data_IF_405191791907
#
_entry.id   IF_405191791907
#
_cell.length_a   1.000
_cell.length_b   1.000
_cell.length_c   1.000
_cell.angle_alpha   90.00
_cell.angle_beta   90.00
_cell.angle_gamma   90.00
#
_symmetry.space_group_name_H-M   'P 1'
#
loop_
_entity.id
_entity.type
_entity.pdbx_description
1 polymer ?
#
# COMPACT_ATOMS: atom_id res chain seq x y z
N UNK A 1 31.02 22.19 -11.02
CA UNK A 1 30.38 20.60 -9.89
C UNK A 1 29.46 20.37 -10.82
N UNK A 2 29.67 19.54 -10.72
CA UNK A 2 28.57 18.67 -12.01
C UNK A 2 28.41 17.97 -10.98
N UNK A 3 26.55 18.07 -10.86
CA UNK A 3 26.16 17.16 -9.78
C UNK A 3 25.73 16.11 -10.47
N UNK A 4 26.23 15.17 -10.01
CA UNK A 4 25.84 13.79 -10.71
C UNK A 4 24.29 13.83 -10.44
N UNK A 5 23.52 13.36 -11.54
CA UNK A 5 21.98 13.59 -11.56
C UNK A 5 21.76 11.75 -10.94
N UNK A 6 21.74 11.78 -9.81
CA UNK A 6 21.92 10.03 -9.35
C UNK A 6 20.18 9.88 -10.06
N UNK A 7 20.04 8.92 -10.78
CA UNK A 7 18.55 8.60 -11.43
C UNK A 7 18.55 7.24 -10.57
N UNK A 8 17.63 7.73 -9.79
CA UNK A 8 16.52 6.49 -8.77
C UNK A 8 17.15 5.06 -9.46
N UNK A 9 16.81 3.85 -8.39
CA UNK A 9 16.69 2.61 -9.29
C UNK A 9 14.88 2.46 -9.07
N UNK A 10 14.40 1.65 -10.14
CA UNK A 10 13.14 1.27 -10.05
C UNK A 10 12.83 1.30 -8.62
N UNK A 11 13.21 0.05 -7.82
CA UNK A 11 12.60 0.16 -6.43
C UNK A 11 12.72 1.25 -5.49
N UNK A 12 13.27 2.20 -5.88
CA UNK A 12 13.36 3.36 -5.11
C UNK A 12 12.33 4.67 -5.96
N UNK A 13 12.34 4.58 -7.51
CA UNK A 13 11.18 4.59 -7.98
C UNK A 13 9.46 4.23 -7.51
N UNK A 14 9.31 2.95 -7.44
CA UNK A 14 8.15 2.47 -6.60
C UNK A 14 8.10 2.87 -5.01
N UNK A 15 9.11 2.98 -4.20
CA UNK A 15 8.82 3.45 -3.39
C UNK A 15 8.78 4.94 -2.67
N UNK A 16 9.18 5.47 -3.82
CA UNK A 16 8.58 7.10 -3.45
C UNK A 16 7.50 7.40 -4.70
N UNK A 17 7.05 6.39 -5.48
CA UNK A 17 5.43 6.40 -5.78
C UNK A 17 4.59 6.35 -4.69
N UNK A 18 4.66 5.09 -4.31
CA UNK A 18 4.10 4.64 -3.06
C UNK A 18 3.30 5.41 -1.87
N UNK A 19 4.85 6.15 -1.28
CA UNK A 19 4.72 7.20 -0.39
C UNK A 19 3.89 8.71 -0.71
N UNK A 20 4.00 8.85 -2.26
CA UNK A 20 3.52 10.01 -2.77
C UNK A 20 2.11 9.60 -2.59
N UNK A 21 1.42 8.74 -3.08
CA UNK A 21 0.70 8.33 -3.12
C UNK A 21 -0.33 8.11 -1.94
N UNK A 22 -0.01 7.77 -0.90
CA UNK A 22 -0.68 7.09 0.29
C UNK A 22 -0.24 8.96 0.79
N UNK A 23 0.61 9.98 0.75
CA UNK A 23 0.44 11.32 1.16
C UNK A 23 -0.53 12.01 0.51
N UNK A 24 -0.88 11.74 -0.88
CA UNK A 24 -2.28 11.68 -1.38
C UNK A 24 -3.21 11.62 -0.81
N UNK A 25 -3.50 10.25 -0.45
CA UNK A 25 -4.50 9.73 0.62
C UNK A 25 -4.51 11.06 2.01
N UNK A 26 -3.62 10.89 2.54
CA UNK A 26 -3.43 11.32 4.10
C UNK A 26 -4.09 12.67 4.23
N UNK A 27 -3.39 13.64 2.71
CA UNK A 27 -3.76 14.90 2.62
C UNK A 27 -5.20 15.49 2.61
N UNK A 28 -6.18 14.34 1.63
CA UNK A 28 -6.87 14.43 0.97
C UNK A 28 -8.34 13.40 1.22
N UNK A 29 -8.05 12.16 1.78
CA UNK A 29 -8.79 11.14 2.14
C UNK A 29 -9.31 10.53 1.10
N UNK A 30 -8.47 10.53 0.00
CA UNK A 30 -8.63 10.14 -1.70
C UNK A 30 -7.50 10.23 -2.03
N UNK A 31 -7.10 8.96 -3.03
CA UNK A 31 -5.82 9.15 -3.84
C UNK A 31 -5.62 10.52 -4.99
N UNK A 32 -5.29 11.59 -4.98
CA UNK A 32 -5.44 12.17 -6.14
C UNK A 32 -3.89 12.65 -6.66
N UNK A 33 -3.80 11.94 -7.97
CA UNK A 33 -2.05 12.11 -8.59
C UNK A 33 -2.83 11.77 -10.17
N UNK A 34 -1.49 12.35 -10.78
CA UNK A 34 -2.25 12.78 -12.56
C UNK A 34 -0.34 12.40 -12.75
N UNK A 35 -0.02 12.25 -14.24
CA UNK A 35 1.26 12.45 -14.56
C UNK A 35 2.30 13.37 -14.41
N UNK A 36 1.26 14.64 -14.61
CA UNK A 36 2.38 15.57 -14.35
C UNK A 36 2.33 15.96 -12.79
N UNK A 37 1.76 15.49 -11.92
CA UNK A 37 1.97 15.80 -10.42
C UNK A 37 2.90 14.99 -9.85
N UNK A 38 3.23 13.88 -10.49
CA UNK A 38 4.33 12.90 -10.16
C UNK A 38 5.71 13.31 -11.09
N UNK A 39 5.64 13.86 -11.92
CA UNK A 39 6.52 13.95 -12.26
C UNK A 39 7.14 15.69 -11.72
N UNK A 40 6.22 16.33 -11.48
CA UNK A 40 6.41 17.41 -10.68
C UNK A 40 7.00 17.17 -9.29
N UNK A 41 6.61 16.65 -8.75
CA UNK A 41 6.79 15.92 -7.42
C UNK A 41 8.03 14.96 -7.17
N UNK A 42 8.57 13.78 -7.69
CA UNK A 42 9.17 12.95 -8.05
C UNK A 42 10.40 12.86 -9.00
N UNK A 43 9.70 13.99 -10.35
CA UNK A 43 10.76 13.81 -11.22
C UNK A 43 11.25 12.98 -12.06
N UNK A 44 10.18 11.83 -12.15
CA UNK A 44 10.15 10.86 -13.39
C UNK A 44 8.50 11.14 -14.02
N UNK A 45 8.88 10.61 -15.28
CA UNK A 45 7.36 10.00 -16.28
C UNK A 45 6.86 9.10 -16.17
N UNK A 46 5.50 8.70 -16.07
CA UNK A 46 4.57 7.79 -15.61
C UNK A 46 3.50 7.79 -16.66
N UNK A 47 2.95 6.87 -17.25
CA UNK A 47 2.01 6.35 -18.08
C UNK A 47 0.64 6.35 -17.30
N UNK A 48 -0.25 6.53 -17.63
CA UNK A 48 -1.58 7.47 -16.91
C UNK A 48 -2.29 6.04 -16.84
N UNK A 49 -2.26 5.02 -17.82
CA UNK A 49 -2.79 3.55 -17.19
C UNK A 49 -1.68 2.44 -16.46
N UNK A 50 -0.85 3.32 -16.18
CA UNK A 50 0.08 2.76 -15.33
C UNK A 50 -0.16 3.32 -13.67
N UNK A 51 0.27 4.33 -13.58
CA UNK A 51 -0.50 5.54 -12.28
C UNK A 51 -1.48 5.17 -11.59
N UNK A 52 -2.98 4.43 -12.89
CA UNK A 52 -4.01 4.50 -12.60
C UNK A 52 -4.30 2.91 -11.74
N UNK A 53 -3.17 2.16 -12.38
CA UNK A 53 -3.60 0.12 -11.69
C UNK A 53 -2.11 0.82 -10.27
N UNK A 54 -1.40 1.61 -10.42
CA UNK A 54 -0.72 1.96 -8.89
C UNK A 54 -1.48 2.73 -7.95
N UNK A 55 -2.28 3.16 -8.59
CA UNK A 55 -3.24 4.23 -7.26
C UNK A 55 -4.47 2.97 -7.13
N UNK A 56 -4.74 2.69 -7.69
CA UNK A 56 -5.51 1.12 -7.39
C UNK A 56 -4.78 0.11 -6.36
N UNK A 57 -3.31 -0.33 -6.77
CA UNK A 57 -3.25 -1.48 -5.69
C UNK A 57 -2.34 -0.26 -4.15
N UNK A 58 -2.21 0.92 -4.81
CA UNK A 58 -1.93 1.48 -2.98
C UNK A 58 -3.28 1.65 -2.60
N UNK A 59 -4.03 2.15 -3.14
CA UNK A 59 -6.19 2.13 -2.69
C UNK A 59 -6.06 0.69 -1.91
N UNK A 60 -6.49 -0.22 -2.66
CA UNK A 60 -6.66 -1.50 -2.53
C UNK A 60 -5.85 -2.54 -1.20
N UNK A 61 -4.68 -2.56 -2.05
CA UNK A 61 -3.93 -3.32 -1.09
C UNK A 61 -3.13 -3.02 -0.04
N UNK A 62 -3.13 -1.40 0.10
CA UNK A 62 -2.61 -0.53 1.49
C UNK A 62 -3.35 -0.07 2.35
N UNK A 63 -4.41 0.90 1.49
CA UNK A 63 -5.32 2.05 2.43
C UNK A 63 -6.84 1.34 3.45
N UNK A 64 -7.03 0.14 2.13
CA UNK A 64 -7.93 -0.34 2.65
C UNK A 64 -8.21 -1.63 3.83
N UNK A 65 -6.56 -2.26 3.29
CA UNK A 65 -6.44 -3.36 3.86
C UNK A 65 -6.17 -2.97 5.49
N UNK A 66 -5.23 -1.98 5.80
CA UNK A 66 -4.85 -1.27 6.94
C UNK A 66 -6.07 -0.70 7.80
N UNK A 67 -7.17 -0.07 6.54
CA UNK A 67 -8.71 0.18 7.43
C UNK A 67 -9.37 -1.04 7.81
N UNK A 68 -9.72 -1.58 7.19
CA UNK A 68 -10.00 -2.85 7.74
C UNK A 68 -9.38 -3.81 8.92
N UNK A 69 -8.56 -4.07 8.89
CA UNK A 69 -7.71 -4.22 9.85
C UNK A 69 -7.24 -3.83 10.61
N UNK A 70 -7.01 -2.56 11.46
CA UNK A 70 -7.26 -1.58 12.31
C UNK A 70 -8.74 -1.34 12.81
N UNK A 71 -9.48 -1.54 12.27
CA UNK A 71 -11.19 -1.28 12.13
C UNK A 71 -11.27 -2.69 13.08
N UNK A 72 -10.47 -3.91 12.83
CA UNK A 72 -11.29 -5.56 13.37
C UNK A 72 -12.55 -5.81 12.66
N UNK A 73 -12.70 -5.48 11.15
CA UNK A 73 -14.26 -5.29 10.49
C UNK A 73 -14.03 -6.82 9.48
N UNK A 74 -14.89 -7.27 9.68
CA UNK A 74 -15.18 -8.68 9.12
C UNK A 74 -16.13 -8.61 8.09
N UNK A 75 -17.57 -7.73 7.46
CA UNK A 75 -17.95 -7.63 6.66
C UNK A 75 -17.61 -5.92 5.74
N UNK A 76 -18.45 -6.28 4.66
CA UNK A 76 -18.30 -4.78 3.99
C UNK A 76 -19.47 -4.11 4.12
N UNK A 77 -20.39 -4.25 4.86
CA UNK A 77 -21.01 -2.87 4.80
C UNK A 77 -20.41 -2.39 6.46
N UNK A 78 -19.76 -3.08 7.57
CA UNK A 78 -19.16 -2.21 8.14
C UNK A 78 -17.97 -1.40 7.55
N UNK A 79 -17.20 -1.98 6.46
CA UNK A 79 -16.06 -1.72 5.96
C UNK A 79 -16.76 -0.25 5.28
N UNK A 80 -17.34 0.16 4.39
CA UNK A 80 -17.63 1.26 4.15
C UNK A 80 -17.61 2.41 5.17
N UNK A 81 -18.47 2.09 5.62
CA UNK A 81 -18.95 2.93 6.84
C UNK A 81 -17.74 3.49 8.00
N UNK A 82 -16.49 3.00 8.22
CA UNK A 82 -15.81 2.94 8.58
C UNK A 82 -14.45 3.81 7.87
N UNK A 83 -14.21 2.95 6.13
CA UNK A 83 -13.56 3.89 5.69
C UNK A 83 -14.05 5.92 5.52
N UNK A 84 -15.11 6.16 5.20
CA UNK A 84 -15.81 7.62 5.51
C UNK A 84 -15.61 7.75 6.52
N UNK A 85 -15.55 7.15 7.44
CA UNK A 85 -15.15 7.83 8.99
C UNK A 85 -13.23 8.12 9.13
N UNK A 86 -12.62 7.25 8.59
CA UNK A 86 -11.22 7.25 8.01
C UNK A 86 -10.56 8.48 7.17
N UNK A 87 -11.24 7.99 6.22
CA UNK A 87 -11.25 9.38 4.84
C UNK A 87 -11.04 10.41 5.03
N UNK A 88 -12.78 10.97 5.78
CA UNK A 88 -12.92 12.47 6.73
C UNK A 88 -11.35 12.75 7.92
N UNK A 89 -11.52 11.98 8.50
CA UNK A 89 -10.72 12.01 9.91
C UNK A 89 -9.44 12.11 9.50
N UNK A 90 -8.55 11.26 8.32
CA UNK A 90 -7.03 11.26 8.34
C UNK A 90 -6.77 12.47 7.60
N UNK A 91 -8.05 13.58 6.99
CA UNK A 91 -7.05 14.78 6.51
C UNK A 91 -6.62 15.82 7.89
N UNK A 92 -7.14 16.07 8.71
CA UNK A 92 -7.34 16.56 9.82
C UNK A 92 -6.46 15.88 10.72
N UNK A 93 -5.82 14.67 10.87
CA UNK A 93 -5.68 14.02 11.97
C UNK A 93 -4.41 14.47 12.33
N UNK A 94 -3.86 14.98 13.95
CA UNK A 94 -2.63 15.51 13.76
C UNK A 94 -1.72 14.21 13.93
N UNK A 95 -0.31 13.73 13.46
CA UNK A 95 0.97 13.02 13.10
C UNK A 95 1.66 13.23 13.91
N UNK A 96 1.66 14.30 14.48
CA UNK A 96 2.93 15.16 15.38
C UNK A 96 3.86 14.23 16.00
N UNK A 97 3.06 13.56 17.03
CA UNK A 97 3.30 12.36 18.11
C UNK A 97 4.06 11.25 17.15
N UNK A 98 3.75 10.94 16.12
CA UNK A 98 4.18 9.74 15.56
C UNK A 98 5.39 9.65 14.36
N UNK A 99 5.78 10.75 13.96
CA UNK A 99 6.69 11.63 12.99
C UNK A 99 7.47 10.99 13.36
N UNK A 100 8.42 11.27 14.77
CA UNK A 100 9.87 11.04 15.05
C UNK A 100 9.86 9.68 15.22
N UNK A 101 8.72 9.00 15.52
CA UNK A 101 8.66 7.25 15.70
C UNK A 101 9.06 5.78 14.88
N UNK A 102 9.97 5.43 15.53
CA UNK A 102 10.49 4.24 14.46
C UNK A 102 9.05 3.52 14.04
N UNK A 103 9.25 2.68 13.06
CA UNK A 103 8.27 1.57 12.79
C UNK A 103 8.23 1.03 13.43
N UNK A 104 8.90 0.06 14.57
CA UNK A 104 8.60 -0.80 16.14
C UNK A 104 7.91 0.15 17.49
N UNK A 105 8.84 1.58 17.24
CA UNK A 105 7.94 2.19 18.23
C UNK A 105 6.28 2.50 17.98
N UNK A 106 5.90 2.94 16.51
CA UNK A 106 4.59 2.83 15.60
C UNK A 106 4.05 1.91 15.75
N UNK A 107 4.37 0.51 15.94
CA UNK A 107 3.51 -0.98 15.95
C UNK A 107 2.99 -1.09 17.31
N UNK A 108 3.70 -0.69 18.39
CA UNK A 108 3.62 -0.69 19.62
C UNK A 108 2.35 0.31 20.02
N UNK A 109 1.44 0.93 19.01
CA UNK A 109 0.32 1.24 19.15
C UNK A 109 -0.66 0.83 17.73
N UNK A 110 -1.33 -0.20 17.61
CA UNK A 110 -1.31 -0.91 16.37
C UNK A 110 -1.52 -2.13 16.51
N UNK A 111 -2.25 -2.91 15.69
CA UNK A 111 -2.55 -4.26 15.44
C UNK A 111 -1.49 -4.71 14.32
N UNK A 112 0.11 -5.94 14.67
CA UNK A 112 0.64 -6.04 13.75
C UNK A 112 0.66 -7.50 13.62
N UNK A 113 0.40 -8.15 12.41
CA UNK A 113 0.60 -9.02 11.61
C UNK A 113 2.20 -9.15 11.63
N UNK A 114 2.76 -10.43 12.47
CA UNK A 114 3.71 -11.09 12.46
C UNK A 114 3.81 -12.53 11.62
N UNK A 115 4.31 -12.75 11.00
CA UNK A 115 4.28 -14.45 10.33
C UNK A 115 5.26 -15.58 11.33
N UNK A 116 6.16 -14.51 12.22
CA UNK A 116 6.59 -15.30 13.05
C UNK A 116 6.16 -15.51 14.43
N UNK A 117 5.14 -15.18 14.64
CA UNK A 117 4.10 -15.74 15.53
C UNK A 117 3.17 -16.46 15.38
N UNK A 118 3.27 -17.52 16.30
CA UNK A 118 1.30 -18.78 15.51
C UNK A 118 0.32 -18.18 15.59
N UNK A 119 0.10 -16.82 16.15
CA UNK A 119 -1.37 -16.35 15.96
C UNK A 119 -1.51 -15.28 15.70
N UNK A 120 0.02 -15.24 14.62
CA UNK A 120 -0.29 -13.97 12.96
C UNK A 120 -0.72 -12.69 13.85
N UNK A 121 -1.38 -12.81 14.51
CA UNK A 121 -1.98 -11.15 15.15
C UNK A 121 -1.18 -10.68 16.31
N UNK A 122 -0.45 -9.44 16.48
CA UNK A 122 -0.20 -9.65 17.81
C UNK A 122 -0.61 -7.98 18.28
N UNK A 123 -1.01 -7.83 18.74
CA UNK A 123 -1.82 -6.74 19.65
C UNK A 123 -0.61 -5.77 20.25
N UNK A 124 -0.03 -4.68 19.83
CA UNK A 124 0.78 -3.39 20.05
C UNK A 124 0.30 -3.46 21.56
N UNK A 125 1.24 -3.45 22.64
CA UNK A 125 1.45 -2.96 23.96
C UNK A 125 0.38 -1.35 24.35
N UNK A 126 0.51 -0.53 23.23
CA UNK A 126 -0.45 0.99 23.34
C UNK A 126 -1.05 1.09 22.68
N UNK A 127 -1.52 -0.03 22.15
CA UNK A 127 -2.64 -0.09 21.54
C UNK A 127 -3.88 1.45 21.25
N UNK A 128 -4.12 1.78 20.24
CA UNK A 128 -4.81 3.14 20.24
C UNK A 128 -6.49 2.40 20.34
N UNK A 129 -7.29 2.75 21.14
CA UNK A 129 -8.80 2.26 21.89
C UNK A 129 -9.52 2.42 20.60
N UNK A 130 -9.32 4.06 20.17
CA UNK A 130 -10.52 4.55 19.23
C UNK A 130 -9.91 3.76 17.75
N UNK A 131 -10.79 3.28 16.71
CA UNK A 131 -10.60 2.22 15.88
C UNK A 131 -10.38 3.19 14.31
N UNK A 132 -11.16 4.19 14.98
CA UNK A 132 -11.14 5.42 13.76
C UNK A 132 -9.43 5.85 13.46
N UNK A 133 -9.69 6.11 14.72
CA UNK A 133 -7.87 6.72 15.07
C UNK A 133 -6.73 6.08 14.48
N UNK A 134 -6.96 4.79 14.91
CA UNK A 134 -6.10 3.67 15.33
C UNK A 134 -6.08 3.54 13.49
N UNK A 135 -6.93 3.15 12.90
CA UNK A 135 -6.81 3.08 11.60
C UNK A 135 -5.89 4.55 10.41
N UNK A 136 -6.74 5.36 11.02
CA UNK A 136 -5.74 6.79 10.51
C UNK A 136 -3.82 6.37 10.83
N UNK A 137 -3.23 5.96 12.16
CA UNK A 137 -2.42 5.84 12.22
C UNK A 137 -1.63 4.47 11.67
N UNK A 138 -2.33 3.46 11.40
CA UNK A 138 -2.24 2.08 10.35
C UNK A 138 -2.50 2.95 9.11
N UNK A 139 -2.78 3.51 8.75
CA UNK A 139 -2.89 3.95 6.37
C UNK A 139 -1.01 4.98 7.19
N UNK A 140 -0.80 5.66 8.28
CA UNK A 140 0.35 6.56 7.99
C UNK A 140 1.47 5.44 8.32
N UNK A 141 1.17 4.55 9.08
CA UNK A 141 2.55 3.65 9.19
C UNK A 141 2.72 2.66 7.87
N UNK A 142 2.44 2.38 6.74
CA UNK A 142 2.47 2.30 5.62
C UNK A 142 3.62 3.08 4.81
N UNK A 143 3.96 4.41 5.36
CA UNK A 143 5.45 5.74 5.04
C UNK A 143 6.31 4.97 5.65
N UNK A 144 5.99 4.02 6.60
CA UNK A 144 7.33 3.51 7.79
C UNK A 144 7.45 2.05 7.03
N UNK A 145 6.95 1.38 6.60
CA UNK A 145 7.12 -0.14 6.38
C UNK A 145 5.77 -0.60 6.84
N UNK A 146 4.78 -0.21 7.47
CA UNK A 146 3.27 -0.75 7.47
C UNK A 146 3.26 -1.53 8.63
N UNK A 147 1.96 -2.49 9.00
CA UNK A 147 1.93 -3.20 10.54
C UNK A 147 2.50 -5.23 10.32
N UNK A 148 2.46 -5.39 8.84
CA UNK A 148 2.98 -6.48 8.59
C UNK A 148 4.84 -6.94 8.88
N UNK A 149 5.12 -7.76 9.18
CA UNK A 149 6.40 -8.50 9.65
C UNK A 149 6.13 -9.85 9.36
N UNK A 150 7.10 -9.99 8.25
CA UNK A 150 7.53 -11.08 7.23
C UNK A 150 8.64 -12.16 8.26
N UNK A 151 8.68 -13.15 7.39
CA UNK A 151 8.82 -14.76 8.28
C UNK A 151 10.49 -14.40 8.24
N UNK A 152 10.84 -13.54 7.01
CA UNK A 152 12.89 -14.06 6.80
C UNK A 152 12.95 -12.35 6.50
N UNK A 153 13.83 -11.82 7.26
CA UNK A 153 14.79 -10.90 7.26
C UNK A 153 15.71 -10.46 6.24
N UNK A 154 16.19 -11.89 5.62
CA UNK A 154 17.56 -11.93 5.06
C UNK A 154 16.84 -11.92 2.75
N UNK A 155 15.92 -11.65 2.55
CA UNK A 155 16.02 -11.33 1.92
C UNK A 155 15.83 -9.74 1.68
N UNK A 156 16.61 -9.25 0.97
CA UNK A 156 16.47 -7.30 0.50
C UNK A 156 15.23 -7.28 0.04
N UNK A 157 14.09 -7.93 -0.11
CA UNK A 157 12.82 -7.80 -0.85
C UNK A 157 11.70 -8.23 0.20
N UNK A 158 12.16 -8.35 1.19
CA UNK A 158 10.86 -8.64 2.73
C UNK A 158 10.55 -7.32 2.84
N UNK A 159 10.94 -6.02 2.76
CA UNK A 159 10.02 -4.58 2.96
C UNK A 159 8.49 -4.48 1.64
N UNK A 160 8.97 -5.29 0.44
CA UNK A 160 7.94 -5.16 -0.52
C UNK A 160 7.50 -6.55 -1.21
N UNK A 161 6.58 -7.16 -0.40
CA UNK A 161 6.07 -8.58 -0.46
C UNK A 161 4.38 -7.85 -0.67
N UNK A 162 4.42 -7.16 -0.06
CA UNK A 162 2.64 -6.03 -0.10
C UNK A 162 2.74 -5.23 -1.47
N UNK A 163 3.54 -5.22 -2.24
CA UNK A 163 3.65 -4.85 -3.76
C UNK A 163 3.76 -5.95 -4.89
N UNK A 164 4.38 -6.96 -4.62
CA UNK A 164 4.97 -7.57 -5.49
C UNK A 164 3.96 -8.37 -5.99
N UNK A 165 2.83 -8.14 -6.65
CA UNK A 165 1.74 -8.97 -7.62
C UNK A 165 3.32 -9.60 -8.56
N UNK A 166 3.69 -11.16 -7.84
CA UNK A 166 4.40 -11.66 -9.13
C UNK A 166 3.77 -11.55 -10.20
N UNK A 167 4.66 -11.20 -11.44
CA UNK A 167 4.66 -11.52 -12.92
C UNK A 167 3.49 -13.08 -13.00
N UNK A 168 4.14 -13.92 -12.01
CA UNK A 168 3.31 -15.34 -12.06
C UNK A 168 2.42 -15.42 -11.41
N UNK A 169 1.57 -14.38 -10.79
CA UNK A 169 0.13 -14.16 -10.42
C UNK A 169 -0.71 -13.64 -11.03
N UNK A 170 -0.02 -12.68 -11.71
CA UNK A 170 -0.46 -11.76 -12.96
C UNK A 170 -0.61 -13.38 -13.93
N UNK A 171 0.02 -13.78 -14.44
CA UNK A 171 -0.28 -14.34 -15.41
C UNK A 171 -0.66 -15.61 -15.03
N UNK A 172 -1.20 -16.53 -13.91
CA UNK A 172 -1.96 -17.19 -13.64
C UNK A 172 -3.36 -16.64 -13.36
N UNK A 173 -3.57 -15.63 -12.74
CA UNK A 173 -4.89 -14.76 -13.39
C UNK A 173 -5.51 -14.32 -14.37
N UNK A 174 -4.62 -14.53 -15.38
CA UNK A 174 -4.67 -14.25 -16.66
C UNK A 174 -5.42 -15.52 -17.49
N UNK A 175 -4.65 -16.56 -16.94
CA UNK A 175 -4.92 -18.11 -17.36
C UNK A 175 -6.30 -18.67 -17.11
N UNK A 176 -6.31 -18.19 -15.37
CA UNK A 176 -7.55 -18.42 -14.79
C UNK A 176 -9.10 -17.94 -15.78
N UNK A 177 -8.85 -16.10 -16.19
CA UNK A 177 -9.96 -15.93 -16.82
C UNK A 177 -10.06 -16.70 -18.00
N UNK A 178 -9.15 -17.05 -18.76
CA UNK A 178 -9.06 -17.07 -19.95
C UNK A 178 -9.67 -18.90 -20.09
N UNK A 179 -9.68 -19.24 -18.98
CA UNK A 179 -10.08 -21.31 -18.39
C UNK A 179 -11.51 -21.34 -18.22
N UNK A 180 -12.26 -19.66 -17.79
CA UNK A 180 -13.47 -19.61 -17.02
C UNK A 180 -14.11 -18.92 -18.42
N UNK A 181 -13.58 -18.94 -19.58
CA UNK A 181 -14.05 -18.43 -20.72
C UNK A 181 -14.75 -16.49 -20.70
N UNK A 182 -14.16 -15.86 -19.59
CA UNK A 182 -14.10 -14.79 -19.21
C UNK A 182 -12.77 -13.99 -20.68
N UNK A 183 -12.01 -14.69 -21.03
CA UNK A 183 -10.78 -14.09 -21.84
C UNK A 183 -10.91 -14.82 -23.29
N UNK A 184 -10.77 -14.07 -23.78
CA UNK A 184 -10.68 -14.75 -25.39
C UNK A 184 -8.66 -15.44 -25.84
N UNK A 185 -8.59 -16.69 -26.31
CA UNK A 185 -7.36 -17.21 -26.46
C UNK A 185 -6.27 -16.23 -26.65
N UNK A 186 -6.75 -15.22 -27.64
CA UNK A 186 -5.61 -14.19 -28.59
C UNK A 186 -5.56 -13.19 -27.53
N UNK A 187 -6.84 -12.81 -26.57
CA UNK A 187 -6.20 -11.62 -25.92
C UNK A 187 -5.43 -12.25 -24.31
N UNK A 188 -5.35 -13.64 -24.01
CA UNK A 188 -4.59 -14.15 -23.28
C UNK A 188 -3.32 -13.97 -24.21
N UNK A 189 -2.90 -14.26 -25.23
CA UNK A 189 -2.01 -14.47 -25.52
C UNK A 189 -1.35 -12.86 -25.38
N UNK A 190 -1.82 -11.96 -26.03
CA UNK A 190 -1.40 -10.12 -26.33
C UNK A 190 -1.26 -10.03 -24.75
N UNK A 191 -1.97 -10.33 -23.74
CA UNK A 191 -1.48 -10.04 -22.57
C UNK A 191 -0.66 -10.45 -22.14
N UNK A 192 -0.45 -11.63 -21.54
CA UNK A 192 1.55 -12.89 -21.79
C UNK A 192 2.18 -12.53 -22.31
N UNK A 193 2.25 -12.06 -23.30
CA UNK A 193 3.77 -11.36 -24.07
C UNK A 193 3.76 -9.40 -24.40
N UNK A 194 2.89 -9.26 -23.56
CA UNK A 194 2.64 -7.57 -22.63
C UNK A 194 3.69 -7.65 -21.40
N UNK A 195 3.74 -8.91 -20.81
CA UNK A 195 4.41 -9.12 -19.26
C UNK A 195 5.39 -9.28 -19.64
N UNK A 196 6.52 -10.19 -20.13
CA UNK A 196 7.33 -10.85 -20.50
C UNK A 196 8.31 -10.15 -21.87
#
# INVERSE_FOLDING_TARGET
MNRKKETLTQEEMKKALNNFLIKSYIANGTIKATPLSVKKNLNFNIKKDILADEMMSVRCGGVDIEIQAQCELENQNDFLKYYDKVSKMITTFDFSKYESMSIEELRSYLLVWDENDDNYVVRGENLIKDKVKRACVGVYSLLKGGTWIYANKNSEDSENKFFNSDIDEIIERINEMNFNGELSEEDREKLINALV
#
